data_IF_289122187489
#
_entry.id   IF_289122187489
#
_cell.length_a   1.000
_cell.length_b   1.000
_cell.length_c   1.000
_cell.angle_alpha   90.00
_cell.angle_beta   90.00
_cell.angle_gamma   90.00
#
_symmetry.space_group_name_H-M   'P 1'
#
loop_
_entity.id
_entity.type
_entity.pdbx_description
1 polymer ?
#
# COMPACT_ATOMS: atom_id res chain seq x y z
N UNK A 1 18.27 -14.62 -78.68
CA UNK A 1 16.75 -14.66 -78.19
C UNK A 1 15.91 -15.90 -77.95
N UNK A 2 16.41 -16.70 -77.27
CA UNK A 2 15.52 -18.18 -76.40
C UNK A 2 15.24 -17.67 -75.16
N UNK A 3 16.07 -17.07 -74.38
CA UNK A 3 17.22 -16.73 -72.93
C UNK A 3 16.14 -15.71 -72.20
N UNK A 4 15.54 -14.97 -72.84
CA UNK A 4 15.37 -14.04 -72.33
C UNK A 4 13.94 -14.20 -71.96
N UNK A 5 12.64 -14.67 -72.70
CA UNK A 5 11.92 -15.07 -72.50
C UNK A 5 11.42 -16.57 -71.50
N UNK A 6 12.21 -16.75 -70.88
CA UNK A 6 12.52 -18.13 -70.04
C UNK A 6 12.81 -17.15 -68.57
N UNK A 7 13.31 -16.22 -68.37
CA UNK A 7 13.74 -15.34 -67.35
C UNK A 7 11.77 -14.47 -66.95
N UNK A 8 11.62 -13.78 -68.34
CA UNK A 8 10.32 -13.16 -67.86
C UNK A 8 9.00 -14.02 -68.00
N UNK A 9 9.11 -15.33 -68.09
CA UNK A 9 7.98 -16.60 -67.37
C UNK A 9 8.54 -16.52 -66.36
N UNK A 10 10.18 -17.07 -65.75
CA UNK A 10 10.32 -17.07 -64.25
C UNK A 10 9.66 -16.07 -63.53
N UNK A 11 9.96 -15.08 -63.70
CA UNK A 11 9.61 -13.52 -63.10
C UNK A 11 7.90 -13.76 -63.00
N UNK A 12 7.54 -13.76 -63.76
CA UNK A 12 6.00 -13.99 -64.13
C UNK A 12 5.09 -14.32 -63.00
N UNK A 13 5.75 -15.74 -63.01
CA UNK A 13 5.58 -16.74 -62.32
C UNK A 13 5.90 -16.58 -60.83
N UNK A 14 6.91 -15.72 -60.18
CA UNK A 14 6.99 -15.66 -58.94
C UNK A 14 6.83 -14.48 -58.53
N UNK A 15 6.18 -13.40 -59.19
CA UNK A 15 5.16 -12.17 -59.04
C UNK A 15 3.54 -12.62 -59.37
N UNK A 16 3.31 -13.99 -59.65
CA UNK A 16 2.02 -14.20 -59.64
C UNK A 16 1.72 -15.20 -58.26
N UNK A 17 2.85 -15.48 -57.45
CA UNK A 17 3.08 -16.09 -56.12
C UNK A 17 2.65 -15.03 -55.36
N UNK A 18 3.53 -14.19 -55.42
CA UNK A 18 3.76 -13.11 -54.31
C UNK A 18 2.08 -11.95 -54.75
N UNK A 19 2.00 -12.15 -55.63
CA UNK A 19 0.67 -11.51 -55.82
C UNK A 19 -0.66 -12.01 -55.29
N UNK A 20 -1.01 -13.26 -55.02
CA UNK A 20 -1.89 -13.93 -54.37
C UNK A 20 -2.14 -13.81 -52.92
N UNK A 21 -3.25 -12.99 -52.61
CA UNK A 21 -3.19 -12.81 -51.31
C UNK A 21 -3.99 -14.49 -51.18
N UNK A 22 -3.03 -15.05 -50.13
CA UNK A 22 -3.98 -16.17 -49.70
C UNK A 22 -5.41 -16.40 -49.48
N UNK A 23 -5.67 -17.19 -49.82
CA UNK A 23 -7.20 -17.50 -50.53
C UNK A 23 -7.73 -17.32 -48.87
N UNK A 24 -7.39 -18.02 -47.90
CA UNK A 24 -7.81 -17.67 -46.77
C UNK A 24 -8.25 -16.23 -45.90
N UNK A 25 -7.73 -15.24 -46.54
CA UNK A 25 -7.93 -13.75 -46.18
C UNK A 25 -9.52 -13.19 -46.83
N UNK A 26 -9.74 -14.01 -48.21
CA UNK A 26 -10.87 -13.48 -48.49
C UNK A 26 -12.28 -13.95 -47.53
N UNK A 27 -11.64 -14.82 -47.14
CA UNK A 27 -12.99 -15.34 -46.27
C UNK A 27 -12.80 -15.30 -44.91
N UNK A 28 -12.29 -14.66 -44.62
CA UNK A 28 -12.14 -14.35 -42.84
C UNK A 28 -13.62 -13.80 -42.74
N UNK A 29 -14.07 -12.81 -43.37
CA UNK A 29 -15.43 -11.63 -42.38
C UNK A 29 -16.66 -13.06 -42.44
N UNK A 30 -16.56 -14.24 -43.40
CA UNK A 30 -17.21 -15.19 -43.68
C UNK A 30 -17.48 -16.39 -42.17
N UNK A 31 -16.00 -16.40 -42.36
CA UNK A 31 -15.63 -16.97 -40.69
C UNK A 31 -15.92 -16.73 -39.40
N UNK A 32 -15.67 -15.28 -39.26
CA UNK A 32 -15.97 -14.50 -38.34
C UNK A 32 -17.93 -14.47 -38.15
N UNK A 33 -18.33 -14.11 -39.39
CA UNK A 33 -20.16 -14.24 -39.23
C UNK A 33 -20.41 -15.67 -38.76
N UNK A 34 -19.42 -16.60 -38.99
CA UNK A 34 -20.20 -18.19 -38.84
C UNK A 34 -19.57 -18.13 -37.53
N UNK A 35 -18.90 -18.11 -36.85
CA UNK A 35 -18.41 -18.14 -35.09
C UNK A 35 -19.14 -17.52 -34.39
N UNK A 36 -19.92 -16.35 -34.76
CA UNK A 36 -21.01 -15.72 -33.82
C UNK A 36 -22.08 -16.35 -34.13
N UNK A 37 -22.47 -16.86 -34.92
CA UNK A 37 -23.87 -17.21 -35.42
C UNK A 37 -24.35 -18.92 -34.86
N UNK A 38 -23.06 -19.85 -35.06
CA UNK A 38 -23.11 -20.81 -34.93
C UNK A 38 -22.11 -21.29 -33.86
N UNK A 39 -21.90 -21.41 -32.83
CA UNK A 39 -20.71 -21.25 -32.11
C UNK A 39 -20.32 -23.04 -31.74
N UNK A 40 -20.74 -24.11 -31.99
CA UNK A 40 -20.24 -25.17 -32.44
C UNK A 40 -19.67 -25.55 -33.54
N UNK A 41 -19.69 -24.53 -34.20
CA UNK A 41 -18.65 -24.59 -35.56
C UNK A 41 -17.21 -24.30 -35.38
N UNK A 42 -17.26 -23.53 -34.08
CA UNK A 42 -15.89 -22.43 -33.97
C UNK A 42 -14.51 -23.27 -33.79
N UNK A 43 -14.75 -24.76 -33.65
CA UNK A 43 -13.59 -25.66 -33.72
C UNK A 43 -13.33 -25.96 -34.45
N UNK A 44 -14.01 -26.33 -35.56
CA UNK A 44 -13.86 -26.73 -37.17
C UNK A 44 -13.36 -25.36 -38.01
N UNK A 45 -13.86 -24.44 -37.84
CA UNK A 45 -13.55 -22.63 -38.69
C UNK A 45 -11.52 -23.23 -37.88
N UNK A 46 -11.67 -22.89 -36.80
CA UNK A 46 -9.91 -22.67 -36.34
C UNK A 46 -9.23 -23.84 -36.90
N UNK A 47 -9.50 -25.28 -37.21
CA UNK A 47 -8.84 -25.67 -38.12
C UNK A 47 -8.57 -25.42 -39.72
N UNK A 48 -9.42 -24.31 -40.05
CA UNK A 48 -9.72 -24.07 -41.67
C UNK A 48 -9.18 -22.77 -41.35
N UNK A 49 -8.98 -22.10 -40.59
CA UNK A 49 -8.19 -20.81 -40.70
C UNK A 49 -8.20 -20.01 -39.08
N UNK A 50 -7.38 -20.61 -38.34
CA UNK A 50 -6.51 -20.44 -37.40
C UNK A 50 -6.15 -18.97 -36.45
N UNK A 51 -5.52 -18.24 -37.43
CA UNK A 51 -5.46 -16.94 -37.62
C UNK A 51 -6.98 -15.87 -37.14
N UNK A 52 -7.67 -16.33 -38.13
CA UNK A 52 -9.36 -15.66 -37.71
C UNK A 52 -9.69 -15.70 -36.19
N UNK A 53 -9.80 -17.09 -35.58
CA UNK A 53 -10.34 -17.72 -34.44
C UNK A 53 -9.51 -16.81 -33.69
N UNK A 54 -8.15 -16.65 -33.29
CA UNK A 54 -6.98 -16.53 -32.76
C UNK A 54 -7.24 -14.86 -32.43
N UNK A 55 -7.47 -13.97 -33.34
CA UNK A 55 -7.60 -12.39 -33.06
C UNK A 55 -9.11 -12.18 -32.57
N UNK A 56 -10.18 -13.28 -32.59
CA UNK A 56 -11.22 -12.90 -31.71
C UNK A 56 -11.65 -14.13 -30.41
N UNK A 57 -10.82 -14.61 -30.09
CA UNK A 57 -10.38 -15.01 -29.00
C UNK A 57 -11.22 -14.59 -27.60
N UNK A 58 -10.98 -13.36 -26.83
CA UNK A 58 -11.79 -12.57 -26.54
C UNK A 58 -12.83 -11.95 -26.72
N UNK A 59 -13.66 -12.10 -27.63
CA UNK A 59 -14.83 -12.04 -28.05
C UNK A 59 -15.81 -12.94 -28.34
N UNK A 60 -14.83 -14.43 -28.21
CA UNK A 60 -16.08 -15.70 -28.07
C UNK A 60 -16.68 -15.97 -26.59
N UNK A 61 -17.53 -17.12 -26.78
CA UNK A 61 -18.16 -17.35 -25.64
C UNK A 61 -17.40 -18.46 -24.94
N UNK A 62 -17.37 -18.20 -23.47
CA UNK A 62 -17.06 -19.45 -22.47
C UNK A 62 -16.88 -20.72 -23.21
N UNK A 63 -17.95 -20.92 -23.79
CA UNK A 63 -18.09 -22.39 -24.10
C UNK A 63 -17.10 -22.86 -25.59
N UNK A 64 -17.28 -21.53 -26.44
CA UNK A 64 -16.41 -21.56 -27.86
C UNK A 64 -14.42 -22.09 -26.98
N UNK A 65 -14.26 -20.86 -25.89
CA UNK A 65 -13.02 -20.80 -25.81
C UNK A 65 -12.53 -22.46 -24.90
N UNK A 66 -13.72 -23.02 -24.24
CA UNK A 66 -13.70 -23.94 -23.81
C UNK A 66 -13.00 -25.30 -24.40
N UNK A 67 -13.90 -25.26 -25.64
CA UNK A 67 -13.70 -26.05 -26.36
C UNK A 67 -12.27 -26.30 -27.58
N UNK A 68 -11.64 -24.72 -27.90
CA UNK A 68 -10.61 -24.92 -28.35
C UNK A 68 -9.22 -24.83 -27.63
N UNK A 69 -9.93 -24.78 -25.89
CA UNK A 69 -8.86 -24.99 -25.02
C UNK A 69 -8.30 -26.76 -24.54
N UNK A 70 -9.66 -27.43 -24.74
CA UNK A 70 -10.02 -29.28 -25.05
C UNK A 70 -8.70 -29.55 -26.05
N UNK A 71 -9.09 -28.62 -27.33
CA UNK A 71 -7.84 -28.90 -28.48
C UNK A 71 -6.72 -28.49 -28.18
N UNK A 72 -6.11 -28.17 -27.13
CA UNK A 72 -4.53 -28.08 -26.56
C UNK A 72 -4.57 -26.23 -27.58
N UNK A 73 -5.26 -25.62 -27.92
CA UNK A 73 -5.11 -23.92 -28.23
C UNK A 73 -5.03 -23.40 -26.58
N UNK A 74 -3.15 -23.26 -26.81
CA UNK A 74 -2.55 -21.92 -25.55
C UNK A 74 -3.13 -20.64 -25.33
N UNK A 75 -3.80 -20.21 -26.15
CA UNK A 75 -4.30 -18.91 -26.39
C UNK A 75 -5.57 -18.75 -25.51
N UNK A 76 -6.39 -19.93 -26.33
CA UNK A 76 -8.19 -20.32 -25.61
C UNK A 76 -7.67 -20.26 -24.38
N UNK A 77 -6.77 -21.44 -23.61
CA UNK A 77 -6.26 -21.52 -22.76
C UNK A 77 -6.61 -20.37 -21.81
N UNK A 78 -5.30 -19.74 -22.21
CA UNK A 78 -4.85 -18.35 -21.43
C UNK A 78 -6.37 -17.00 -21.34
N UNK A 79 -6.81 -17.24 -22.63
CA UNK A 79 -8.15 -16.20 -22.47
C UNK A 79 -9.16 -16.41 -21.82
N UNK A 80 -9.65 -17.80 -21.64
CA UNK A 80 -10.53 -18.65 -20.78
C UNK A 80 -9.73 -18.79 -19.16
N UNK A 81 -8.64 -18.69 -18.77
CA UNK A 81 -8.03 -18.73 -17.66
C UNK A 81 -8.73 -16.99 -17.22
N UNK A 82 -8.20 -15.99 -17.83
CA UNK A 82 -8.08 -14.44 -17.90
C UNK A 82 -9.82 -14.36 -17.06
N UNK A 83 -10.81 -15.14 -18.12
CA UNK A 83 -12.39 -15.17 -17.53
C UNK A 83 -12.57 -15.22 -16.73
N UNK A 84 -12.14 -16.30 -16.17
CA UNK A 84 -12.39 -17.12 -15.03
C UNK A 84 -11.94 -16.05 -13.82
N UNK A 85 -10.73 -15.74 -13.82
CA UNK A 85 -10.34 -14.64 -12.80
C UNK A 85 -11.18 -13.13 -12.88
N UNK A 86 -11.53 -12.96 -14.54
CA UNK A 86 -12.67 -11.72 -14.01
C UNK A 86 -13.75 -11.78 -13.55
N UNK A 87 -14.30 -13.09 -13.40
CA UNK A 87 -15.61 -13.60 -12.92
C UNK A 87 -15.47 -13.95 -11.28
N UNK A 88 -13.98 -14.13 -10.60
CA UNK A 88 -14.09 -14.35 -9.24
C UNK A 88 -13.73 -15.94 -9.33
N UNK A 89 -13.65 -16.49 -10.07
CA UNK A 89 -13.75 -18.27 -10.23
C UNK A 89 -12.29 -18.80 -10.49
N UNK A 90 -11.38 -18.83 -9.40
CA UNK A 90 -9.77 -18.81 -9.05
C UNK A 90 -9.97 -19.99 -9.72
N UNK A 91 -10.26 -21.19 -8.60
CA UNK A 91 -10.19 -22.58 -9.13
C UNK A 91 -10.22 -23.01 -10.60
N UNK A 92 -11.45 -22.41 -10.74
CA UNK A 92 -11.53 -22.66 -12.64
C UNK A 92 -10.32 -22.13 -13.48
N UNK A 93 -10.37 -20.60 -13.42
CA UNK A 93 -8.62 -20.13 -14.09
C UNK A 93 -7.39 -20.93 -13.99
N UNK A 94 -7.27 -21.38 -12.78
CA UNK A 94 -6.08 -22.11 -11.73
C UNK A 94 -5.98 -23.47 -12.76
N UNK A 95 -6.98 -24.72 -13.28
CA UNK A 95 -7.09 -25.06 -14.48
C UNK A 95 -6.42 -25.15 -15.17
N UNK A 96 -6.93 -23.75 -16.07
CA UNK A 96 -6.43 -23.21 -17.43
C UNK A 96 -4.63 -22.76 -17.59
N UNK A 97 -4.33 -22.30 -16.44
CA UNK A 97 -3.10 -21.39 -16.67
C UNK A 97 -2.35 -21.86 -15.80
N UNK A 98 -1.90 -22.91 -14.93
CA UNK A 98 -0.98 -23.27 -14.22
C UNK A 98 0.04 -24.28 -14.82
N UNK A 99 -0.82 -25.30 -15.24
CA UNK A 99 0.31 -26.03 -15.84
C UNK A 99 0.76 -25.62 -17.31
N UNK A 100 0.31 -24.74 -17.88
CA UNK A 100 0.30 -24.13 -19.10
C UNK A 100 1.22 -22.83 -18.88
N UNK A 101 1.27 -22.45 -18.06
CA UNK A 101 2.27 -20.69 -17.79
C UNK A 101 3.63 -20.84 -18.39
N UNK A 102 4.15 -21.90 -18.96
CA UNK A 102 5.72 -21.70 -19.56
C UNK A 102 5.63 -21.58 -20.80
N UNK A 103 4.20 -21.88 -21.48
CA UNK A 103 3.47 -22.17 -23.03
C UNK A 103 3.14 -20.74 -23.34
N UNK A 104 3.06 -19.67 -22.19
CA UNK A 104 2.50 -18.44 -22.60
C UNK A 104 3.77 -17.65 -23.02
N UNK A 105 3.52 -16.51 -24.06
CA UNK A 105 4.64 -15.77 -23.73
C UNK A 105 4.44 -14.82 -22.96
N UNK A 106 5.72 -13.58 -22.65
CA UNK A 106 6.26 -13.21 -21.92
C UNK A 106 4.78 -11.72 -21.39
N UNK A 107 4.07 -11.55 -22.45
CA UNK A 107 3.60 -10.56 -22.05
C UNK A 107 2.14 -11.19 -21.58
N UNK A 108 1.58 -12.17 -22.03
CA UNK A 108 0.86 -13.40 -21.60
C UNK A 108 0.80 -13.44 -20.24
N UNK A 109 1.84 -14.07 -20.14
CA UNK A 109 2.52 -14.50 -18.60
C UNK A 109 2.66 -13.19 -17.30
N UNK A 110 3.21 -11.84 -18.24
CA UNK A 110 3.27 -10.50 -17.51
C UNK A 110 1.45 -10.07 -16.51
N UNK A 111 0.80 -10.34 -18.01
CA UNK A 111 -0.54 -9.95 -18.06
C UNK A 111 -1.35 -10.58 -16.46
N UNK A 112 -1.69 -11.88 -17.11
CA UNK A 112 -1.77 -13.14 -16.10
C UNK A 112 -1.15 -12.75 -14.83
N UNK A 113 -0.56 -12.59 -14.39
CA UNK A 113 0.55 -11.98 -12.97
C UNK A 113 0.18 -10.85 -12.66
N UNK A 114 -0.57 -9.83 -13.26
CA UNK A 114 -0.71 -8.44 -13.29
C UNK A 114 -2.49 -9.05 -12.45
N UNK A 115 -3.17 -10.09 -13.45
CA UNK A 115 -4.20 -9.69 -13.16
C UNK A 115 -4.80 -10.97 -11.93
N UNK A 116 -3.74 -12.16 -11.00
CA UNK A 116 -3.59 -12.42 -10.26
C UNK A 116 -3.32 -11.08 -8.84
N UNK A 117 -2.25 -10.56 -9.21
CA UNK A 117 -2.00 -9.19 -8.67
C UNK A 117 -3.71 -8.69 -8.01
N UNK A 118 -4.50 -7.99 -9.20
CA UNK A 118 -5.43 -7.40 -9.24
C UNK A 118 -6.82 -8.25 -8.37
N UNK A 119 -6.88 -9.31 -8.32
CA UNK A 119 -7.53 -10.23 -7.56
C UNK A 119 -6.98 -10.71 -6.19
N UNK A 120 -6.02 -10.46 -5.69
CA UNK A 120 -5.52 -10.99 -4.91
C UNK A 120 -5.03 -12.24 -4.56
N UNK A 121 -4.60 -12.74 -5.91
CA UNK A 121 -4.43 -14.75 -5.65
C UNK A 121 -2.60 -15.00 -4.98
N UNK A 122 -2.46 -14.11 -3.86
CA UNK A 122 -1.41 -14.09 -3.42
C UNK A 122 -0.59 -15.54 -3.42
N UNK A 123 -1.45 -16.42 -3.32
CA UNK A 123 -0.99 -18.27 -3.08
C UNK A 123 -0.54 -18.50 -4.66
N UNK A 124 -1.16 -18.16 -5.26
CA UNK A 124 -0.48 -18.69 -6.74
C UNK A 124 0.68 -17.64 -7.51
N UNK A 125 0.83 -16.58 -7.44
CA UNK A 125 1.87 -15.62 -7.19
C UNK A 125 3.25 -16.47 -6.63
N UNK A 126 2.87 -16.49 -4.94
CA UNK A 126 3.35 -17.37 -4.17
C UNK A 126 4.20 -18.88 -4.86
N UNK A 127 3.22 -19.29 -5.66
CA UNK A 127 3.20 -20.65 -6.04
C UNK A 127 4.51 -20.56 -7.67
N UNK A 128 4.11 -19.17 -7.96
CA UNK A 128 5.21 -19.16 -9.36
C UNK A 128 6.33 -18.19 -8.86
N UNK A 129 6.25 -18.03 -7.94
CA UNK A 129 8.15 -17.37 -7.69
C UNK A 129 8.87 -18.33 -6.83
N UNK A 130 7.97 -19.37 -6.29
CA UNK A 130 8.81 -20.74 -5.70
C UNK A 130 9.48 -21.84 -7.02
N UNK A 131 8.89 -21.65 -8.16
CA UNK A 131 9.29 -22.60 -8.95
C UNK A 131 9.83 -21.37 -10.23
N UNK A 132 10.34 -20.63 -9.91
CA UNK A 132 11.25 -19.27 -10.48
C UNK A 132 10.29 -18.88 -11.98
N UNK A 133 8.80 -18.83 -12.23
CA UNK A 133 8.04 -19.02 -13.35
C UNK A 133 7.48 -17.10 -13.35
N UNK A 134 7.40 -16.66 -12.23
CA UNK A 134 7.05 -15.49 -11.77
C UNK A 134 7.90 -14.43 -12.30
N UNK A 135 7.25 -13.94 -13.71
CA UNK A 135 8.04 -13.46 -14.92
C UNK A 135 8.50 -11.53 -13.99
N UNK A 136 9.75 -11.34 -14.68
CA UNK A 136 9.83 -10.18 -14.02
C UNK A 136 8.90 -9.00 -14.48
N UNK A 137 8.76 -7.85 -13.64
CA UNK A 137 7.91 -6.59 -13.89
C UNK A 137 6.69 -6.93 -12.46
N UNK A 138 5.55 -5.46 -13.01
CA UNK A 138 4.95 -5.05 -11.39
C UNK A 138 4.78 -6.06 -11.23
N UNK A 139 3.97 -6.79 -11.02
CA UNK A 139 3.63 -8.11 -10.39
C UNK A 139 4.36 -8.78 -9.48
N UNK A 140 5.49 -8.95 -9.79
CA UNK A 140 6.63 -9.09 -9.14
C UNK A 140 7.38 -8.73 -7.95
N UNK A 141 7.23 -7.17 -8.91
CA UNK A 141 7.51 -6.07 -7.57
C UNK A 141 6.07 -5.89 -6.46
N UNK A 142 5.24 -5.87 -6.69
CA UNK A 142 4.03 -6.01 -6.39
C UNK A 142 4.31 -7.09 -5.30
N UNK A 143 4.34 -8.20 -5.79
CA UNK A 143 4.12 -9.12 -4.66
C UNK A 143 5.66 -9.49 -3.55
N UNK A 144 6.93 -8.80 -4.25
CA UNK A 144 7.62 -8.15 -2.94
C UNK A 144 7.80 -7.80 -1.80
N UNK A 145 6.81 -6.68 -2.33
CA UNK A 145 5.94 -5.46 -1.51
C UNK A 145 5.42 -6.10 -0.42
N UNK A 146 4.25 -6.72 -0.99
CA UNK A 146 3.18 -7.59 -0.38
C UNK A 146 3.67 -8.57 0.48
N UNK A 147 4.88 -9.13 1.02
CA UNK A 147 5.62 -10.08 1.16
C UNK A 147 6.66 -9.48 2.25
N UNK A 148 6.70 -8.14 2.29
CA UNK A 148 7.79 -7.49 2.96
C UNK A 148 8.81 -7.79 2.69
N UNK A 149 9.36 -8.10 1.31
CA UNK A 149 10.70 -8.65 0.84
C UNK A 149 12.04 -7.34 1.11
N UNK A 150 12.84 -7.54 1.57
CA UNK A 150 14.03 -6.42 1.62
C UNK A 150 14.51 -5.79 0.30
N UNK A 151 14.07 -4.32 0.38
CA UNK A 151 14.41 -3.17 -0.22
C UNK A 151 15.13 -3.55 -1.54
N UNK A 152 16.02 -3.44 -1.19
CA UNK A 152 16.99 -4.42 -2.44
C UNK A 152 16.58 -5.59 -3.51
N UNK A 153 15.29 -5.94 -3.12
CA UNK A 153 14.78 -6.58 -4.06
C UNK A 153 13.53 -5.78 -4.60
N UNK A 154 13.47 -4.85 -4.31
CA UNK A 154 12.60 -3.34 -5.17
C UNK A 154 13.31 -2.75 -5.99
N UNK A 155 12.49 -2.69 -7.58
CA UNK A 155 13.63 -1.66 -8.08
C UNK A 155 12.91 -0.32 -8.04
N UNK A 156 14.57 0.69 -8.14
CA UNK A 156 14.03 2.16 -7.93
C UNK A 156 12.66 2.74 -9.26
N UNK A 157 12.61 2.15 -10.66
CA UNK A 157 11.64 2.85 -11.28
C UNK A 157 10.06 2.17 -10.76
N UNK A 158 10.29 1.32 -10.43
CA UNK A 158 8.86 0.80 -9.69
C UNK A 158 8.48 1.88 -8.37
N UNK A 159 9.36 1.83 -8.05
CA UNK A 159 9.22 2.44 -6.39
C UNK A 159 8.87 3.96 -7.14
N UNK A 160 9.69 4.87 -7.46
CA UNK A 160 9.19 5.87 -8.40
C UNK A 160 7.93 5.80 -9.11
N UNK A 161 7.68 4.97 -10.15
CA UNK A 161 6.00 4.86 -10.59
C UNK A 161 4.77 4.62 -9.22
N UNK A 162 5.23 4.24 -8.16
CA UNK A 162 4.44 4.21 -7.22
C UNK A 162 4.21 5.06 -6.49
N UNK A 163 5.42 6.17 -6.25
CA UNK A 163 5.39 7.50 -5.46
C UNK A 163 5.90 7.03 -4.08
N UNK A 164 6.32 5.83 -3.94
CA UNK A 164 7.67 5.69 -2.68
C UNK A 164 9.06 5.83 -2.78
N UNK A 165 9.74 5.91 -1.42
CA UNK A 165 11.35 5.66 -1.51
C UNK A 165 11.52 4.45 -0.98
N UNK A 166 12.75 3.92 -1.31
CA UNK A 166 13.78 2.46 -0.81
C UNK A 166 14.51 3.24 -0.21
N UNK A 167 14.71 4.17 0.57
CA UNK A 167 15.90 4.76 1.37
C UNK A 167 15.35 6.08 2.31
N UNK A 168 15.39 6.02 3.08
CA UNK A 168 15.54 7.08 4.18
C UNK A 168 15.96 8.64 3.94
N UNK A 169 17.36 8.66 3.01
CA UNK A 169 18.15 9.63 3.09
C UNK A 169 17.24 10.50 1.85
N UNK A 170 16.30 9.76 1.03
CA UNK A 170 15.84 10.44 0.00
C UNK A 170 14.36 10.95 0.37
N UNK A 171 13.98 11.21 1.60
CA UNK A 171 12.79 12.06 1.91
C UNK A 171 13.70 13.25 2.80
N UNK A 172 12.73 14.29 2.56
CA UNK A 172 12.97 15.91 3.26
C UNK A 172 12.48 16.38 3.82
N UNK A 173 12.47 17.10 4.96
CA UNK A 173 11.73 18.10 6.13
C UNK A 173 11.15 19.40 5.09
N UNK A 174 9.70 19.45 5.98
CA UNK A 174 9.43 21.16 5.59
C UNK A 174 9.79 21.86 6.39
N UNK A 175 10.45 23.12 6.29
CA UNK A 175 11.32 23.89 7.63
C UNK A 175 10.06 24.98 7.87
N UNK A 176 8.63 24.94 7.17
CA UNK A 176 7.75 25.80 8.02
C UNK A 176 6.59 25.07 8.66
N UNK A 177 7.03 23.57 8.75
CA UNK A 177 6.19 22.77 9.14
C UNK A 177 6.63 23.14 10.89
N UNK A 178 5.52 23.05 12.26
CA UNK A 178 6.06 22.98 13.28
C UNK A 178 6.48 21.23 13.46
N UNK A 179 5.74 20.40 13.40
CA UNK A 179 6.23 18.61 13.27
C UNK A 179 6.46 18.46 11.39
N UNK A 180 8.01 17.64 11.97
CA UNK A 180 7.97 16.85 10.37
C UNK A 180 7.40 15.25 10.75
N UNK A 181 6.84 14.55 10.07
CA UNK A 181 6.56 13.14 10.10
C UNK A 181 6.93 12.53 9.53
N UNK A 182 7.98 11.28 9.40
CA UNK A 182 8.53 10.11 8.61
C UNK A 182 7.11 9.20 8.87
N UNK A 183 7.28 8.99 7.41
CA UNK A 183 6.37 7.64 7.21
C UNK A 183 6.88 6.43 6.35
N UNK A 184 6.77 5.44 7.26
CA UNK A 184 7.46 4.31 6.87
C UNK A 184 6.56 3.13 6.71
N UNK A 185 6.78 2.28 6.08
CA UNK A 185 5.29 1.27 5.47
C UNK A 185 6.24 -0.41 5.18
N UNK A 186 6.14 -1.00 5.56
CA UNK A 186 6.54 -3.01 5.53
C UNK A 186 5.63 -3.52 4.22
N UNK A 187 4.91 -3.12 4.31
CA UNK A 187 4.19 -3.68 2.79
C UNK A 187 3.29 -2.96 2.03
N UNK A 188 2.47 -3.62 0.87
CA UNK A 188 2.09 -2.71 0.40
C UNK A 188 0.55 -1.97 0.28
N UNK A 189 -0.15 -2.73 1.15
CA UNK A 189 -1.27 -1.82 1.61
C UNK A 189 -0.73 -0.78 2.60
N UNK A 190 0.12 -1.08 3.40
CA UNK A 190 0.44 0.24 3.92
C UNK A 190 1.28 1.20 3.22
N UNK A 191 1.09 1.19 2.09
CA UNK A 191 2.36 2.40 1.34
C UNK A 191 0.86 3.11 0.68
N UNK A 192 0.05 2.47 -0.10
CA UNK A 192 -1.22 2.98 -0.29
C UNK A 192 -2.11 3.63 0.81
N UNK A 193 -2.03 2.94 1.86
CA UNK A 193 -2.73 3.53 3.72
C UNK A 193 -2.11 4.94 4.18
N UNK A 194 -0.72 5.13 4.02
CA UNK A 194 -0.48 6.43 4.39
C UNK A 194 -0.39 7.08 3.00
N UNK A 195 -0.02 7.06 1.94
CA UNK A 195 -0.38 8.13 1.17
C UNK A 195 -1.55 8.93 0.60
N UNK A 196 -2.78 7.59 0.84
CA UNK A 196 -4.02 8.37 1.04
C UNK A 196 -4.42 9.02 2.15
N UNK A 197 -3.91 8.63 3.64
CA UNK A 197 -3.36 9.31 4.87
C UNK A 197 -3.08 10.94 4.49
N UNK A 198 -1.83 10.71 3.93
CA UNK A 198 -1.14 11.91 3.73
C UNK A 198 -2.04 12.79 2.53
N UNK A 199 -2.77 12.53 1.43
CA UNK A 199 -3.32 13.54 0.85
C UNK A 199 -4.46 13.48 1.42
N UNK A 200 -5.15 13.11 2.53
CA UNK A 200 -6.76 13.53 3.31
C UNK A 200 -5.92 14.69 4.43
N UNK A 201 -4.74 14.20 4.66
CA UNK A 201 -4.77 15.51 5.99
C UNK A 201 -4.40 16.22 5.44
N UNK A 202 -3.79 16.54 4.23
CA UNK A 202 -2.98 17.97 3.57
C UNK A 202 -4.40 18.64 2.85
N UNK A 203 -5.49 17.94 2.10
CA UNK A 203 -6.82 18.39 1.72
C UNK A 203 -7.14 19.28 2.77
N UNK A 204 -7.27 18.75 4.49
CA UNK A 204 -7.92 19.39 5.41
C UNK A 204 -6.56 19.08 6.57
N UNK A 205 -6.06 19.71 7.03
CA UNK A 205 -4.94 19.53 7.59
C UNK A 205 -5.59 20.28 9.30
N UNK A 206 -5.27 19.19 10.09
CA UNK A 206 -5.30 19.33 11.57
C UNK A 206 -4.04 19.51 12.72
N UNK A 207 -4.62 20.47 13.59
CA UNK A 207 -5.59 21.02 13.91
C UNK A 207 -5.29 22.32 13.22
N UNK A 208 -4.17 22.60 12.39
CA UNK A 208 -4.13 23.50 11.65
C UNK A 208 -3.19 23.17 10.50
N UNK A 209 -3.11 24.47 9.49
CA UNK A 209 -1.91 24.36 8.37
C UNK A 209 -0.35 24.41 8.65
N UNK A 210 0.22 23.66 8.09
CA UNK A 210 1.63 23.52 9.09
C UNK A 210 2.18 23.12 10.24
N UNK A 211 0.78 22.50 11.37
CA UNK A 211 0.88 21.64 11.84
C UNK A 211 2.16 20.56 12.00
N UNK A 212 1.20 19.43 11.30
CA UNK A 212 2.29 18.36 10.82
C UNK A 212 2.49 18.39 9.27
N UNK A 213 3.67 18.19 8.67
CA UNK A 213 4.54 17.70 7.33
C UNK A 213 4.96 16.50 7.45
N UNK A 214 4.26 15.30 6.49
CA UNK A 214 4.31 14.15 6.17
C UNK A 214 5.62 13.85 5.07
N UNK A 215 6.45 12.76 5.29
CA UNK A 215 7.29 13.15 4.37
C UNK A 215 6.74 11.89 3.44
N UNK A 216 6.95 11.93 1.70
CA UNK A 216 6.90 10.45 0.88
C UNK A 216 7.20 9.44 1.47
N UNK A 217 6.15 7.95 1.75
CA UNK A 217 6.43 7.12 2.27
C UNK A 217 7.61 6.36 1.81
N UNK A 218 8.41 5.95 2.96
CA UNK A 218 9.18 5.25 2.78
C UNK A 218 8.90 3.68 2.77
N UNK A 219 9.52 2.88 1.80
CA UNK A 219 9.31 0.84 2.11
C UNK A 219 10.27 0.75 2.90
N UNK A 220 10.26 0.01 4.16
CA UNK A 220 11.56 -0.42 4.58
C UNK A 220 11.44 -2.09 4.76
N UNK A 221 10.14 -2.66 3.82
CA UNK A 221 10.35 -4.32 4.24
C UNK A 221 10.29 -5.02 5.35
N UNK A 222 11.19 -5.52 5.32
CA UNK A 222 11.36 -7.15 6.81
C UNK A 222 12.50 -5.89 7.80
N UNK A 223 12.82 -5.02 7.43
CA UNK A 223 13.62 -3.83 8.20
C UNK A 223 13.65 -4.09 9.90
N UNK A 224 12.43 -3.80 9.98
CA UNK A 224 12.12 -3.77 11.59
C UNK A 224 10.70 -4.68 11.58
N UNK A 225 11.09 -6.00 11.98
CA UNK A 225 9.75 -6.54 12.52
C UNK A 225 8.77 -5.71 13.92
N UNK A 226 7.33 -6.23 13.65
CA UNK A 226 6.46 -5.23 13.99
C UNK A 226 5.82 -6.64 14.45
N UNK A 227 5.26 -6.61 15.91
CA UNK A 227 4.68 -7.78 16.16
C UNK A 227 3.47 -7.51 17.06
N UNK A 228 2.13 -7.93 17.70
CA UNK A 228 1.84 -7.39 18.93
C UNK A 228 2.09 -7.86 20.21
N UNK A 229 2.35 -7.32 21.03
CA UNK A 229 2.81 -7.17 22.38
C UNK A 229 1.42 -6.64 23.32
N UNK A 230 0.68 -7.25 23.83
CA UNK A 230 0.11 -6.76 25.07
C UNK A 230 -0.97 -5.89 24.25
N UNK A 231 -1.37 -6.13 23.74
CA UNK A 231 -2.83 -6.00 22.45
C UNK A 231 -2.43 -4.11 22.35
N UNK A 232 -0.73 -4.16 22.00
CA UNK A 232 -0.28 -2.94 21.17
C UNK A 232 0.73 -2.97 19.96
N UNK A 233 0.86 -2.65 18.79
CA UNK A 233 1.73 -3.24 18.09
C UNK A 233 2.88 -1.91 18.48
N UNK A 234 4.30 -3.19 18.18
CA UNK A 234 5.55 -2.24 18.24
C UNK A 234 6.32 -3.22 17.08
N UNK A 235 7.52 -2.36 17.35
CA UNK A 235 8.62 -2.87 15.93
C UNK A 235 9.86 -2.96 16.67
N UNK A 236 10.69 -4.08 16.64
CA UNK A 236 11.98 -4.09 17.14
C UNK A 236 12.96 -3.10 16.33
N UNK A 237 13.28 -2.35 16.62
CA UNK A 237 13.88 -0.85 16.43
C UNK A 237 15.30 -1.05 16.47
N UNK A 238 15.78 -2.17 16.69
CA UNK A 238 17.48 -2.36 17.06
C UNK A 238 18.52 -2.36 15.57
N UNK A 239 17.85 -2.73 14.48
CA UNK A 239 18.18 -2.37 13.46
C UNK A 239 18.01 -1.33 12.61
N UNK A 240 17.79 -0.14 13.48
CA UNK A 240 17.98 1.69 13.21
C UNK A 240 19.00 1.72 13.23
N UNK A 241 20.16 1.23 13.81
CA UNK A 241 21.99 1.77 14.04
C UNK A 241 22.14 1.49 12.68
N UNK A 242 22.00 0.55 11.93
CA UNK A 242 23.06 0.57 10.80
C UNK A 242 21.88 0.58 9.36
N UNK A 243 21.60 2.14 9.94
CA UNK A 243 20.59 3.41 8.96
C UNK A 243 21.42 4.58 9.22
N UNK A 244 21.51 5.65 8.28
CA UNK A 244 21.37 6.69 8.71
C UNK A 244 20.12 6.87 8.37
N UNK A 245 19.56 8.40 9.45
CA UNK A 245 18.27 8.58 9.58
C UNK A 245 18.36 10.12 8.96
N UNK A 246 17.27 10.50 8.40
CA UNK A 246 17.34 11.80 8.01
C UNK A 246 16.88 12.94 9.29
N UNK A 247 17.55 13.75 9.20
CA UNK A 247 17.41 14.93 10.28
C UNK A 247 16.48 16.12 10.09
N UNK A 248 15.89 16.05 11.07
CA UNK A 248 14.89 17.49 11.04
C UNK A 248 13.71 16.71 11.35
N UNK A 249 13.47 15.19 11.10
CA UNK A 249 11.90 14.75 11.74
C UNK A 249 12.00 14.91 13.21
N UNK A 250 10.70 15.01 13.67
CA UNK A 250 10.70 14.48 15.16
C UNK A 250 9.54 13.47 15.12
N UNK A 251 8.69 12.85 14.46
CA UNK A 251 7.76 11.85 14.63
C UNK A 251 7.88 10.90 13.68
N UNK A 252 7.79 9.48 14.18
CA UNK A 252 7.73 8.39 12.82
C UNK A 252 6.07 7.94 13.12
N UNK A 253 5.55 7.45 11.82
CA UNK A 253 4.42 6.75 11.28
C UNK A 253 5.18 5.58 11.20
N UNK A 254 4.97 4.40 11.35
CA UNK A 254 5.18 2.73 10.74
C UNK A 254 4.09 2.44 10.95
N UNK A 255 3.83 2.18 9.50
CA UNK A 255 2.98 0.96 9.03
C UNK A 255 3.21 0.12 8.77
N UNK A 256 2.35 -1.27 9.52
CA UNK A 256 2.28 -2.39 9.75
C UNK A 256 1.46 -3.09 9.18
N UNK A 257 1.58 -4.64 8.89
CA UNK A 257 0.48 -5.24 8.22
C UNK A 257 -0.48 -5.74 9.31
N UNK A 258 -0.54 -5.78 10.57
CA UNK A 258 -1.13 -6.25 11.72
C UNK A 258 -1.04 -5.64 12.89
N UNK A 259 -1.61 -6.06 14.05
CA UNK A 259 -1.61 -5.36 15.53
C UNK A 259 -2.13 -4.00 15.78
N UNK A 260 -2.87 -3.59 16.83
CA UNK A 260 -3.37 -2.57 17.15
C UNK A 260 -2.71 -1.19 17.29
N UNK A 261 -2.88 -0.28 16.84
CA UNK A 261 -3.31 1.11 16.65
C UNK A 261 -2.24 1.51 18.05
N UNK A 262 -1.36 2.14 18.41
CA UNK A 262 -0.53 2.91 19.33
C UNK A 262 0.50 3.82 19.04
N UNK A 263 0.80 4.55 19.76
CA UNK A 263 1.94 5.56 19.92
C UNK A 263 2.98 5.37 21.02
N UNK A 264 4.22 5.31 20.98
CA UNK A 264 5.00 5.24 22.03
C UNK A 264 6.19 5.93 21.71
N UNK A 265 6.68 6.96 22.20
CA UNK A 265 8.31 7.13 21.86
C UNK A 265 8.47 8.44 21.01
N UNK A 266 7.34 9.03 20.83
CA UNK A 266 7.49 9.61 19.14
C UNK A 266 7.51 8.64 17.92
N UNK A 267 6.34 7.72 18.08
CA UNK A 267 6.38 6.25 17.09
C UNK A 267 5.07 6.09 17.00
N UNK A 268 4.44 6.53 15.98
CA UNK A 268 3.17 6.20 15.67
C UNK A 268 3.27 4.52 15.05
N UNK A 269 2.87 3.58 15.79
CA UNK A 269 2.77 2.26 15.46
C UNK A 269 1.41 1.88 14.49
N UNK A 270 0.83 1.97 13.48
CA UNK A 270 -0.51 1.74 12.99
C UNK A 270 -0.43 0.29 11.45
N UNK A 271 -1.86 -0.33 11.90
CA UNK A 271 -1.78 -0.97 10.53
C UNK A 271 -2.61 -0.81 9.48
N UNK A 272 -2.67 -1.55 8.42
CA UNK A 272 -3.29 -0.79 6.87
C UNK A 272 -4.44 -0.95 7.29
N UNK A 273 -5.21 -1.97 7.84
CA UNK A 273 -6.62 -1.77 8.26
C UNK A 273 -7.11 -0.99 8.68
N UNK A 274 -6.43 0.23 9.55
CA UNK A 274 -7.20 1.08 10.37
C UNK A 274 -8.12 2.36 9.26
N UNK A 275 -8.49 2.84 9.95
CA UNK A 275 -8.96 4.22 9.41
C UNK A 275 -8.44 5.24 9.71
N UNK A 276 -8.24 6.43 8.90
CA UNK A 276 -7.94 7.65 8.66
C UNK A 276 -8.42 8.60 10.59
N UNK A 277 -9.40 8.31 10.91
CA UNK A 277 -9.58 8.75 12.05
C UNK A 277 -9.35 8.72 13.63
N UNK A 278 -8.87 6.79 12.96
CA UNK A 278 -7.30 6.48 14.02
C UNK A 278 -6.46 6.91 14.03
N UNK A 279 -5.74 7.03 12.58
CA UNK A 279 -5.10 7.77 12.18
C UNK A 279 -4.22 9.35 12.77
N UNK A 280 -6.44 9.67 13.12
CA UNK A 280 -6.21 11.60 13.30
C UNK A 280 -6.02 10.86 15.33
N UNK A 281 -6.81 10.14 15.66
CA UNK A 281 -6.55 9.99 16.96
C UNK A 281 -5.27 9.86 17.55
N UNK A 282 -4.06 8.68 17.02
CA UNK A 282 -2.97 8.38 17.27
C UNK A 282 -2.02 9.65 17.28
N UNK A 283 -2.47 10.84 15.92
CA UNK A 283 -1.46 11.68 15.72
C UNK A 283 -1.83 12.74 16.91
N UNK A 284 -3.08 13.11 17.74
CA UNK A 284 -2.86 13.62 18.78
C UNK A 284 -1.99 13.56 19.84
N UNK A 285 -1.80 11.97 20.22
CA UNK A 285 -0.72 11.58 21.07
C UNK A 285 0.80 12.27 21.06
N UNK A 286 1.02 12.96 19.87
CA UNK A 286 2.26 12.93 19.52
C UNK A 286 2.09 14.60 20.27
N UNK A 287 1.33 15.10 20.61
CA UNK A 287 1.49 16.52 21.29
C UNK A 287 0.78 15.84 22.88
N UNK A 288 0.74 14.94 23.75
CA UNK A 288 0.79 14.70 24.63
C UNK A 288 -0.73 14.10 25.45
N UNK A 289 -1.77 14.38 24.42
CA UNK A 289 -3.04 13.62 24.34
C UNK A 289 -3.11 12.55 25.04
N UNK A 290 -4.04 11.63 25.80
CA UNK A 290 -4.06 11.03 26.49
C UNK A 290 -5.64 10.14 26.46
N UNK A 291 -6.24 8.94 26.47
CA UNK A 291 -7.15 8.69 25.84
C UNK A 291 -7.98 8.63 26.85
N UNK A 292 -9.60 8.83 26.61
CA UNK A 292 -10.62 8.96 27.64
C UNK A 292 -11.15 7.16 28.22
N UNK A 293 -11.12 6.02 27.27
CA UNK A 293 -11.56 5.12 27.44
C UNK A 293 -10.66 4.68 28.49
N UNK A 294 -11.28 3.27 28.91
CA UNK A 294 -10.23 2.24 29.93
C UNK A 294 -8.80 2.19 29.45
N UNK A 295 -7.60 2.46 29.96
CA UNK A 295 -6.42 2.26 30.16
C UNK A 295 -6.30 0.98 31.08
N UNK A 296 -4.74 0.32 30.22
CA UNK A 296 -4.15 -0.84 31.06
C UNK A 296 -4.04 -0.79 32.67
N UNK A 297 -4.22 -1.45 33.08
CA UNK A 297 -4.69 -1.37 34.87
C UNK A 297 -3.45 -0.31 35.17
N UNK A 298 -2.03 -1.12 34.28
CA UNK A 298 -0.81 -0.63 35.22
C UNK A 298 -0.70 0.76 34.97
N UNK A 299 -0.93 1.20 33.64
CA UNK A 299 -1.12 3.06 32.92
C UNK A 299 -2.05 4.01 33.82
N UNK A 300 -3.36 3.09 34.37
CA UNK A 300 -4.62 3.76 34.61
C UNK A 300 -4.04 3.69 36.11
N UNK A 301 -3.50 2.51 36.52
CA UNK A 301 -2.67 3.43 38.78
C UNK A 301 -1.71 4.06 38.64
N UNK A 302 -1.05 4.33 37.62
CA UNK A 302 0.30 5.56 37.37
C UNK A 302 -0.86 7.09 36.92
N UNK A 303 -1.55 6.44 36.25
CA UNK A 303 -2.09 8.32 35.71
C UNK A 303 -2.63 8.41 37.45
N UNK A 304 -3.71 7.59 37.65
CA UNK A 304 -4.40 8.24 38.83
C UNK A 304 -3.98 8.67 39.91
N UNK A 305 -2.74 8.43 40.20
CA UNK A 305 -1.59 8.84 40.88
C UNK A 305 -1.10 10.18 40.92
N UNK A 306 -1.61 10.73 39.85
CA UNK A 306 -1.02 12.32 39.66
C UNK A 306 -2.46 13.17 40.20
N UNK A 307 -2.00 14.64 39.83
CA UNK A 307 -2.66 15.35 40.29
C UNK A 307 -2.81 16.43 39.44
N UNK A 308 -3.90 17.30 39.19
CA UNK A 308 -3.77 18.52 38.56
C UNK A 308 -4.03 18.32 36.66
N UNK A 309 -3.20 19.33 35.62
CA UNK A 309 -3.44 18.67 34.32
C UNK A 309 -2.77 18.33 33.82
N UNK A 310 -2.57 16.49 33.66
CA UNK A 310 -2.06 15.42 33.00
C UNK A 310 -1.75 15.49 31.68
N UNK A 311 -2.61 16.05 30.78
CA UNK A 311 -2.39 16.03 29.61
C UNK A 311 -3.72 17.06 29.12
N UNK A 312 -3.67 17.81 27.91
CA UNK A 312 -4.64 18.35 26.94
C UNK A 312 -6.01 18.27 27.51
N UNK A 313 -6.09 17.35 27.48
CA UNK A 313 -7.68 16.38 27.43
C UNK A 313 -7.97 15.69 28.42
N UNK A 314 -6.99 16.13 29.62
CA UNK A 314 -7.36 15.02 31.10
C UNK A 314 -7.11 15.73 32.12
N UNK A 315 -7.81 15.89 33.04
CA UNK A 315 -7.02 16.25 34.47
C UNK A 315 -7.81 15.71 35.84
N UNK A 316 -6.97 15.61 36.61
CA UNK A 316 -7.18 14.66 37.96
C UNK A 316 -7.23 15.45 39.19
N UNK A 317 -8.37 14.96 39.46
CA UNK A 317 -9.58 16.13 40.60
C UNK A 317 -8.74 15.55 42.19
N UNK A 318 -8.17 15.12 42.58
CA UNK A 318 -7.21 14.64 43.86
C UNK A 318 -7.81 15.43 45.04
N UNK A 319 -7.04 16.46 45.26
CA UNK A 319 -7.15 17.68 45.93
C UNK A 319 -7.49 19.06 45.31
N UNK A 320 -7.33 19.32 44.58
CA UNK A 320 -8.00 20.41 43.07
C UNK A 320 -9.08 19.78 42.40
N UNK A 321 -10.00 21.71 42.52
CA UNK A 321 -10.82 21.34 41.47
C UNK A 321 -10.83 21.47 40.31
N UNK A 322 -11.44 20.52 39.32
CA UNK A 322 -11.16 20.53 37.99
C UNK A 322 -11.85 21.85 37.56
N UNK A 323 -11.02 22.07 36.17
CA UNK A 323 -11.60 23.04 35.30
C UNK A 323 -13.12 23.64 35.33
N UNK A 324 -13.61 24.72 35.39
CA UNK A 324 -14.88 25.18 34.69
C UNK A 324 -15.27 24.57 33.62
N UNK A 325 -16.48 23.82 33.72
CA UNK A 325 -17.02 23.17 32.76
C UNK A 325 -16.97 21.47 32.09
N UNK A 326 -15.36 21.24 32.95
CA UNK A 326 -15.34 19.82 32.67
C UNK A 326 -15.61 18.62 33.37
N UNK A 327 -15.76 17.79 32.29
CA UNK A 327 -16.86 16.74 32.94
C UNK A 327 -16.04 15.42 33.16
N UNK A 328 -16.46 14.78 34.20
CA UNK A 328 -16.48 13.13 34.25
C UNK A 328 -15.69 12.55 33.27
N UNK A 329 -14.36 12.03 33.13
CA UNK A 329 -13.64 10.86 32.12
C UNK A 329 -14.08 9.82 32.70
N UNK A 330 -13.98 9.05 31.86
CA UNK A 330 -14.19 7.28 32.47
C UNK A 330 -12.46 6.74 32.40
N UNK A 331 -11.60 7.71 32.04
CA UNK A 331 -10.39 7.06 32.52
C UNK A 331 -10.63 7.24 34.11
N UNK A 332 -9.64 6.55 35.44
CA UNK A 332 -9.96 6.40 36.88
C UNK A 332 -11.07 5.70 36.98
N UNK A 333 -11.52 5.24 35.98
CA UNK A 333 -12.60 4.38 36.47
C UNK A 333 -14.05 5.48 37.02
N UNK A 334 -13.56 6.85 35.99
CA UNK A 334 -15.01 7.67 36.67
C UNK A 334 -14.83 8.45 38.27
N UNK A 335 -13.77 7.95 38.53
CA UNK A 335 -13.89 9.01 40.14
C UNK A 335 -12.84 10.13 40.12
N UNK A 336 -12.40 10.52 39.31
CA UNK A 336 -11.12 11.33 39.42
C UNK A 336 -10.68 12.05 38.68
N UNK A 337 -10.93 11.50 37.08
CA UNK A 337 -10.41 11.90 35.81
C UNK A 337 -11.72 12.89 35.18
N UNK A 338 -11.42 13.63 34.30
CA UNK A 338 -12.15 15.09 34.08
C UNK A 338 -12.03 15.37 32.37
N UNK A 339 -12.13 15.52 31.76
CA UNK A 339 -12.34 15.70 30.18
C UNK A 339 -12.84 17.32 29.64
N UNK A 340 -12.80 17.79 28.85
CA UNK A 340 -13.17 19.09 28.54
C UNK A 340 -14.96 18.99 28.08
N UNK A 341 -15.34 18.00 27.60
CA UNK A 341 -16.37 18.11 26.90
C UNK A 341 -17.40 17.22 27.56
N UNK A 342 -18.96 17.52 27.12
CA UNK A 342 -19.77 16.17 27.58
C UNK A 342 -20.03 14.92 26.42
N UNK A 343 -19.49 15.25 25.39
CA UNK A 343 -20.02 14.47 24.30
C UNK A 343 -18.68 13.51 24.47
N UNK A 344 -18.84 12.65 23.64
CA UNK A 344 -17.81 11.42 23.34
C UNK A 344 -16.61 12.75 22.65
N UNK A 345 -15.38 12.37 22.37
CA UNK A 345 -14.28 12.93 22.38
C UNK A 345 -13.52 11.85 20.74
N UNK A 346 -13.05 12.04 19.91
CA UNK A 346 -11.91 11.48 19.25
C UNK A 346 -11.06 10.58 20.17
N UNK A 347 -10.75 10.81 21.02
CA UNK A 347 -10.42 10.16 22.29
C UNK A 347 -10.77 9.35 23.28
N UNK A 348 -11.85 9.73 23.33
CA UNK A 348 -12.90 8.45 23.80
C UNK A 348 -12.76 7.25 23.20
N UNK A 349 -13.84 8.02 21.55
CA UNK A 349 -13.75 7.23 20.73
C UNK A 349 -13.74 7.32 19.00
N UNK A 350 -12.50 6.51 18.88
CA UNK A 350 -11.77 6.94 17.82
C UNK A 350 -12.74 6.97 16.27
N UNK A 351 -13.91 6.66 15.89
CA UNK A 351 -14.70 7.14 15.34
C UNK A 351 -15.60 8.66 15.44
N UNK A 352 -15.62 9.22 16.29
CA UNK A 352 -15.73 10.63 16.60
C UNK A 352 -14.90 11.51 16.03
N UNK A 353 -15.32 12.44 15.33
CA UNK A 353 -14.31 13.55 14.47
C UNK A 353 -13.86 14.54 15.36
N UNK A 354 -12.76 14.91 15.30
CA UNK A 354 -12.33 16.06 15.65
C UNK A 354 -13.20 17.32 16.18
N UNK A 355 -13.53 17.64 17.17
CA UNK A 355 -14.33 18.45 17.86
C UNK A 355 -13.64 20.08 17.71
N UNK A 356 -14.36 20.88 17.13
CA UNK A 356 -13.92 22.70 17.37
C UNK A 356 -12.91 22.41 18.78
N UNK A 357 -13.52 22.00 20.06
CA UNK A 357 -12.89 22.10 21.40
C UNK A 357 -11.54 21.71 21.86
N UNK A 358 -11.58 20.27 21.03
CA UNK A 358 -10.00 19.71 20.75
C UNK A 358 -9.38 20.01 19.88
N UNK A 359 -9.51 20.52 18.97
CA UNK A 359 -8.99 21.56 17.90
C UNK A 359 -8.43 22.88 18.44
N UNK A 360 -8.56 23.69 19.29
CA UNK A 360 -8.31 24.71 19.69
C UNK A 360 -7.40 24.08 20.89
N UNK A 361 -7.57 23.09 21.24
CA UNK A 361 -6.45 22.30 22.72
C UNK A 361 -5.49 22.23 21.99
N UNK A 362 -5.28 21.13 20.83
CA UNK A 362 -4.23 20.68 19.98
C UNK A 362 -3.63 22.16 19.47
N UNK A 363 -4.09 22.93 19.15
CA UNK A 363 -3.07 24.04 18.74
C UNK A 363 -2.73 24.65 19.87
N UNK A 364 -3.47 24.54 21.37
CA UNK A 364 -2.71 25.85 21.98
C UNK A 364 -1.18 24.59 22.19
N UNK A 365 -1.58 23.30 22.35
CA UNK A 365 -0.68 22.20 22.98
C UNK A 365 0.44 22.24 21.70
N UNK A 366 0.46 22.72 20.21
CA UNK A 366 1.43 22.74 19.10
C UNK A 366 1.89 24.21 19.73
N UNK A 367 1.32 25.49 20.13
CA UNK A 367 2.00 26.42 20.13
C UNK A 367 2.79 26.56 21.53
N UNK A 368 2.30 25.94 22.79
CA UNK A 368 2.34 26.74 23.88
C UNK A 368 2.17 24.95 24.57
N UNK A 369 3.26 23.96 24.32
CA UNK A 369 3.33 22.68 24.96
C UNK A 369 3.26 22.68 26.55
N UNK A 370 2.61 22.09 27.43
CA UNK A 370 2.15 21.46 28.80
C UNK A 370 4.21 20.66 29.17
N UNK A 371 4.24 20.01 27.96
CA UNK A 371 5.34 19.10 28.54
C UNK A 371 5.91 18.82 27.20
N UNK A 372 7.25 19.28 26.92
CA UNK A 372 7.98 18.67 25.43
C UNK A 372 7.24 17.50 24.96
N UNK A 373 7.37 17.41 23.73
CA UNK A 373 6.67 16.42 23.01
C UNK A 373 8.43 15.05 22.81
N UNK A 374 7.83 14.26 23.31
CA UNK A 374 8.74 13.00 23.04
C UNK A 374 9.28 12.66 21.53
N UNK A 375 10.14 13.16 21.56
CA UNK A 375 10.88 12.81 19.71
C UNK A 375 11.47 11.26 19.57
N UNK A 376 11.26 10.78 18.24
CA UNK A 376 11.32 9.72 18.17
C UNK A 376 13.23 9.31 18.56
N UNK A 377 14.04 10.21 18.86
CA UNK A 377 15.44 9.95 18.44
C UNK A 377 15.33 10.45 20.10
N UNK A 378 14.66 11.12 20.72
CA UNK A 378 14.83 10.86 22.55
C UNK A 378 15.00 9.19 22.68
N UNK A 379 13.66 8.79 22.51
CA UNK A 379 13.08 7.32 22.44
C UNK A 379 14.35 6.22 22.00
N UNK A 380 14.70 6.78 21.19
CA UNK A 380 15.86 5.56 20.78
C UNK A 380 17.29 5.94 21.94
N UNK A 381 17.75 6.83 22.05
CA UNK A 381 18.77 7.47 23.02
C UNK A 381 17.94 6.47 24.45
N UNK A 382 16.89 6.35 24.91
CA UNK A 382 16.27 6.10 25.88
C UNK A 382 16.68 4.48 25.91
N UNK A 383 16.14 3.71 24.81
CA UNK A 383 16.49 2.50 24.72
C UNK A 383 17.55 1.70 24.52
N UNK A 384 18.65 3.08 24.15
CA UNK A 384 20.12 2.38 24.01
C UNK A 384 20.91 1.97 22.35
N UNK A 385 19.39 2.83 21.64
CA UNK A 385 19.28 2.40 20.13
C UNK A 385 20.15 3.88 19.59
N UNK A 386 21.51 3.72 18.64
CA UNK A 386 22.08 5.03 18.80
C UNK A 386 22.04 4.79 16.93
N UNK A 387 21.25 5.45 16.53
CA UNK A 387 21.38 5.47 14.98
C UNK A 387 21.75 6.90 14.36
N UNK A 388 22.44 6.86 13.28
CA UNK A 388 23.55 7.88 12.81
C UNK A 388 22.36 8.71 12.17
N UNK A 389 22.17 10.05 12.72
CA UNK A 389 21.49 11.19 12.03
C UNK A 389 22.33 11.74 11.24
N UNK A 390 21.59 11.82 10.22
CA UNK A 390 22.21 13.13 8.96
C UNK A 390 22.54 14.60 10.16
N UNK A 391 23.91 15.00 9.78
CA UNK A 391 23.57 16.35 9.73
C UNK A 391 22.40 17.48 9.26
N UNK A 392 21.71 18.28 9.28
CA UNK A 392 21.14 18.81 8.70
C UNK A 392 21.98 19.93 8.38
N UNK A 393 21.86 20.25 6.58
CA UNK A 393 22.55 21.48 5.79
C UNK A 393 22.34 22.73 6.44
N UNK A 394 22.51 23.39 7.70
CA UNK A 394 22.38 24.74 8.14
C UNK A 394 23.28 25.15 7.68
N UNK A 395 22.21 26.16 6.61
CA UNK A 395 22.90 27.29 5.62
C UNK A 395 22.11 28.62 6.83
N UNK A 396 22.94 28.26 8.11
CA UNK A 396 22.66 29.98 8.85
C UNK A 396 24.23 29.68 9.45
N UNK A 397 24.94 30.57 8.50
CA UNK A 397 26.15 31.08 9.52
C UNK A 397 25.61 31.59 10.41
N UNK A 398 26.12 31.69 11.88
CA UNK A 398 26.21 32.52 13.03
C UNK A 398 26.87 33.29 12.72
N UNK A 399 26.34 34.89 12.46
CA UNK A 399 27.15 35.93 12.68
C UNK A 399 27.34 36.49 13.92
N UNK A 400 28.28 36.55 14.24
CA UNK A 400 29.01 36.91 15.20
C UNK A 400 28.25 38.39 16.40
#
# INVERSE_FOLDING_TARGET
MKTRANQYLLVGLLLSLCGLSSSVSYFSPSYLYYIGKAPSQTAAIYYLAPHVVNTQLARLSTSQLRHLAEFDNTDAKYQLALRFLQQGNFSAAQLWWQTQFDSFDLKQQQNLAKQLVINEQWSALESLWKTNRLPDGDAKQTWFLQKSMPTTKITTEYANLHNFSLSLDAVTTNPICHFNVLMMADHKDGIAALQSFKGQYQSSPEPAINSFCFSDVVYVGNQYRCEENNNALQCDWRKAENHTWPAGFDFIVMMSKEGSANVQGGIMHINSSQSYAVFLHELMHFNGFEDEYPLPEKKQQWLCQQEGLVAPNLFIARNSLPPNGWQKSVACKNQMAYKPSLNWSIMQYQKVGLSEQYRQLWLKQINSPLTKPVRYADYFAFTGVKPVITTALSSKEFSD
#
